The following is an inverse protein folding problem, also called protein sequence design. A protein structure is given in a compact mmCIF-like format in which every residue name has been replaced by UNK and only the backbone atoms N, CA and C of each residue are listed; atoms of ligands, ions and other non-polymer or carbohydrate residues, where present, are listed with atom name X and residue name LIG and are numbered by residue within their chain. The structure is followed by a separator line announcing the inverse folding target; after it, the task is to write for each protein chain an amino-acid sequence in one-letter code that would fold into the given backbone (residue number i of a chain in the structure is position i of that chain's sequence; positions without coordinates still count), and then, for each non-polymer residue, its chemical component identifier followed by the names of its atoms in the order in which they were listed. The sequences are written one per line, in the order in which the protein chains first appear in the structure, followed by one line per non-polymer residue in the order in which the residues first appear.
data_IF_706399291119
#
_entry.id   IF_706399291119
#
_cell.length_a   1.000
_cell.length_b   1.000
_cell.length_c   1.000
_cell.angle_alpha   90.00
_cell.angle_beta   90.00
_cell.angle_gamma   90.00
#
_symmetry.space_group_name_H-M   'P 1'
#
loop_
_entity.id
_entity.type
_entity.pdbx_description
1 polymer ?
#
# COMPACT_ATOMS: atom_id res chain seq x y z
N UNK A 1 -35.27 -5.91 -13.05
CA UNK A 1 -34.11 -6.50 -13.19
C UNK A 1 -32.60 -5.42 -13.22
N UNK A 2 -32.80 -4.48 -14.14
CA UNK A 2 -32.45 -3.22 -13.56
C UNK A 2 -31.77 -2.61 -12.35
N UNK A 3 -33.02 -2.39 -11.54
CA UNK A 3 -32.57 -1.91 -9.93
C UNK A 3 -32.13 -3.30 -9.09
N UNK A 4 -32.06 -4.34 -9.76
CA UNK A 4 -31.15 -5.64 -8.43
C UNK A 4 -29.60 -5.42 -9.31
N UNK A 5 -29.41 -4.79 -9.99
CA UNK A 5 -28.02 -4.32 -10.61
C UNK A 5 -27.84 -3.06 -9.57
N UNK A 6 -28.47 -2.19 -8.85
CA UNK A 6 -27.45 -1.81 -7.47
C UNK A 6 -26.83 -1.93 -6.78
N UNK A 7 -27.10 -3.68 -6.16
CA UNK A 7 -26.39 -4.13 -5.06
C UNK A 7 -24.99 -4.66 -5.56
N UNK A 8 -24.83 -4.92 -6.86
CA UNK A 8 -23.25 -5.50 -7.34
C UNK A 8 -22.48 -3.89 -7.74
N UNK A 9 -23.22 -3.63 -7.90
CA UNK A 9 -22.52 -2.28 -8.76
C UNK A 9 -22.18 -1.59 -7.15
N UNK A 10 -22.60 -1.25 -5.71
CA UNK A 10 -22.42 -1.08 -4.87
C UNK A 10 -20.91 -1.45 -4.42
N UNK A 11 -21.16 -2.87 -4.61
CA UNK A 11 -20.11 -3.87 -4.01
C UNK A 11 -18.73 -3.15 -4.75
N UNK A 12 -18.94 -3.49 -6.43
CA UNK A 12 -17.62 -3.46 -6.96
C UNK A 12 -17.39 -1.48 -6.57
N UNK A 13 -18.28 -0.69 -6.46
CA UNK A 13 -17.57 0.61 -5.95
C UNK A 13 -16.74 0.63 -4.52
N UNK A 14 -17.45 0.30 -3.65
CA UNK A 14 -16.83 -0.36 -2.39
C UNK A 14 -15.27 -0.82 -2.74
N UNK A 15 -14.71 -1.84 -3.31
CA UNK A 15 -13.92 -2.75 -3.77
C UNK A 15 -12.88 -1.44 -4.76
N UNK A 16 -12.99 -0.90 -5.42
CA UNK A 16 -12.89 0.28 -5.97
C UNK A 16 -12.23 1.75 -4.94
N UNK A 17 -12.97 2.02 -4.01
CA UNK A 17 -12.94 2.77 -3.44
C UNK A 17 -12.07 2.58 -2.70
N UNK A 18 -11.61 1.02 -1.94
CA UNK A 18 -11.11 0.80 -0.74
C UNK A 18 -9.36 0.89 -1.39
N UNK A 19 -9.24 -0.04 -2.66
CA UNK A 19 -7.96 -0.26 -3.31
C UNK A 19 -7.37 1.19 -3.80
N UNK A 20 -8.30 2.10 -3.80
CA UNK A 20 -7.78 3.14 -4.60
C UNK A 20 -7.37 4.05 -3.52
N UNK A 21 -8.15 3.90 -2.45
CA UNK A 21 -7.87 5.40 -0.92
C UNK A 21 -6.40 4.55 -0.18
N UNK A 22 -6.56 3.28 0.05
CA UNK A 22 -5.27 2.66 0.39
C UNK A 22 -4.17 3.12 -0.41
N UNK A 23 -4.51 2.53 -1.73
CA UNK A 23 -3.29 2.78 -2.59
C UNK A 23 -2.77 4.17 -2.60
N UNK A 24 -3.84 5.27 -2.72
CA UNK A 24 -3.32 6.79 -2.36
C UNK A 24 -2.28 6.89 -1.14
N UNK A 25 -3.21 6.31 0.22
CA UNK A 25 -2.31 6.45 1.00
C UNK A 25 -0.81 6.28 1.37
N UNK A 26 -0.86 4.87 0.94
CA UNK A 26 0.72 3.88 0.60
C UNK A 26 1.56 5.24 -0.23
N UNK A 27 0.62 5.80 -1.35
CA UNK A 27 1.99 6.58 -2.47
C UNK A 27 2.07 7.65 -1.86
N UNK A 28 1.24 8.21 -0.75
CA UNK A 28 1.19 9.74 -0.37
C UNK A 28 1.73 9.36 1.63
N UNK A 29 2.53 8.55 1.64
CA UNK A 29 3.01 8.63 3.09
C UNK A 29 4.04 9.70 3.06
N UNK A 30 4.47 10.32 4.77
CA UNK A 30 4.67 11.42 4.85
C UNK A 30 6.84 11.63 4.54
N UNK A 31 7.00 10.23 4.76
CA UNK A 31 7.50 9.83 4.49
C UNK A 31 9.14 9.56 3.40
N UNK A 32 7.92 9.77 2.06
CA UNK A 32 8.45 10.19 0.66
C UNK A 32 8.64 11.35 0.46
N UNK A 33 8.14 12.32 1.42
CA UNK A 33 8.77 14.00 1.17
C UNK A 33 7.86 14.33 -0.18
N UNK A 34 6.99 14.59 -0.28
CA UNK A 34 6.25 15.08 -1.66
C UNK A 34 5.35 16.23 -1.14
N UNK A 35 5.81 16.78 -2.20
CA UNK A 35 5.49 18.09 -1.73
C UNK A 35 4.09 19.24 -2.27
N UNK A 36 3.57 18.60 -3.73
CA UNK A 36 2.40 18.85 -4.10
C UNK A 36 1.20 18.73 -3.74
N UNK A 37 0.58 17.77 -2.67
CA UNK A 37 -0.32 17.47 -1.75
C UNK A 37 -0.93 16.15 -2.72
N UNK A 38 -1.65 15.60 -1.67
CA UNK A 38 -2.93 14.57 -2.72
C UNK A 38 -4.19 14.90 -2.68
N UNK A 39 -4.67 14.29 -4.03
CA UNK A 39 -5.78 14.48 -4.53
C UNK A 39 -7.03 13.38 -4.78
N UNK A 40 -7.13 12.89 -2.87
CA UNK A 40 -8.23 11.73 -2.76
C UNK A 40 -9.37 11.45 -3.58
N UNK A 41 -9.79 12.74 -3.37
CA UNK A 41 -12.07 13.20 -4.22
C UNK A 41 -11.49 13.47 -5.51
N UNK A 42 -10.45 14.31 -5.67
CA UNK A 42 -10.51 13.73 -7.42
C UNK A 42 -9.91 12.91 -8.09
N UNK A 43 -9.31 12.06 -7.31
CA UNK A 43 -8.65 10.53 -8.05
C UNK A 43 -10.21 9.98 -8.03
N UNK A 44 -11.00 9.55 -7.19
CA UNK A 44 -12.13 9.17 -6.93
C UNK A 44 -13.19 9.18 -7.81
N UNK A 45 -13.43 10.68 -7.70
CA UNK A 45 -14.14 10.87 -8.79
C UNK A 45 -13.87 10.68 -10.53
N UNK A 46 -12.94 10.92 -10.79
CA UNK A 46 -12.28 10.82 -12.24
C UNK A 46 -12.24 8.89 -12.09
N UNK A 47 -11.99 8.33 -11.48
CA UNK A 47 -11.40 6.83 -11.42
C UNK A 47 -13.04 6.44 -11.60
N UNK A 48 -14.25 6.81 -11.19
CA UNK A 48 -15.63 6.14 -11.05
C UNK A 48 -16.48 6.99 -12.12
N UNK A 49 -15.81 8.09 -12.93
CA UNK A 49 -16.69 8.81 -13.87
C UNK A 49 -15.97 7.92 -15.05
N UNK A 50 -14.92 7.66 -14.98
CA UNK A 50 -13.96 6.77 -16.02
C UNK A 50 -14.58 5.66 -16.20
N UNK A 51 -14.93 4.95 -15.15
CA UNK A 51 -15.11 3.30 -15.08
C UNK A 51 -17.08 3.32 -15.44
N UNK A 52 -17.58 4.57 -14.97
CA UNK A 52 -19.11 4.17 -15.74
C UNK A 52 -19.14 4.45 -17.01
N UNK A 53 -18.07 5.46 -17.19
CA UNK A 53 -17.97 5.77 -19.15
C UNK A 53 -17.63 4.24 -19.73
N UNK A 54 -16.58 3.67 -19.39
CA UNK A 54 -15.71 2.21 -20.11
C UNK A 54 -16.80 1.51 -20.01
N UNK A 55 -17.72 1.09 -18.99
CA UNK A 55 -18.84 0.16 -18.87
C UNK A 55 -20.09 0.95 -19.88
N UNK A 56 -20.29 1.88 -20.35
CA UNK A 56 -21.05 2.34 -21.50
C UNK A 56 -20.50 1.30 -22.87
N UNK A 57 -19.39 1.70 -23.14
CA UNK A 57 -18.66 0.97 -24.26
C UNK A 57 -18.24 -0.63 -23.86
N UNK A 58 -18.57 -1.06 -22.81
CA UNK A 58 -18.24 -2.50 -22.40
C UNK A 58 -16.95 -2.89 -22.54
N UNK A 59 -15.91 -2.13 -21.97
CA UNK A 59 -15.10 -1.72 -21.69
C UNK A 59 -14.28 -2.00 -20.31
N UNK A 60 -13.53 -2.67 -19.64
CA UNK A 60 -13.27 -3.42 -18.30
C UNK A 60 -13.05 -1.96 -17.21
N UNK A 61 -13.37 -2.01 -16.35
CA UNK A 61 -13.54 -1.04 -15.02
C UNK A 61 -12.04 -1.31 -14.18
N UNK A 62 -11.40 -0.12 -14.28
CA UNK A 62 -10.05 -0.13 -13.94
C UNK A 62 -10.20 0.49 -12.49
N UNK A 63 -8.63 0.28 -11.48
CA UNK A 63 -8.89 0.44 -10.11
C UNK A 63 -7.08 1.03 -10.08
N UNK A 64 -6.68 1.47 -9.00
CA UNK A 64 -5.78 2.07 -9.14
C UNK A 64 -4.71 0.96 -8.01
N UNK A 65 -3.70 0.41 -9.32
CA UNK A 65 -2.83 -0.56 -8.52
C UNK A 65 -2.00 -0.59 -7.72
N UNK A 66 -1.61 -1.17 -6.22
CA UNK A 66 -0.64 -0.60 -5.80
C UNK A 66 0.19 -0.59 -5.58
N UNK A 67 1.12 -2.02 -6.03
CA UNK A 67 2.53 -2.11 -6.53
C UNK A 67 2.93 -1.60 -7.55
N UNK A 68 2.01 -1.60 -8.98
CA UNK A 68 2.82 -0.95 -9.84
C UNK A 68 2.81 0.79 -9.75
N UNK A 69 1.59 1.50 -8.90
CA UNK A 69 1.82 2.91 -8.45
C UNK A 69 2.78 3.67 -7.63
N UNK A 70 2.95 2.15 -6.48
CA UNK A 70 4.73 2.14 -5.55
C UNK A 70 6.14 1.89 -6.20
N UNK A 71 5.91 0.88 -7.54
CA UNK A 71 6.97 0.78 -8.28
C UNK A 71 7.25 2.35 -8.70
N UNK A 72 6.35 2.67 -9.75
CA UNK A 72 6.45 3.81 -10.65
C UNK A 72 7.04 4.97 -9.83
N UNK A 73 6.27 5.40 -8.55
CA UNK A 73 6.36 6.21 -7.37
C UNK A 73 8.16 6.18 -7.11
N UNK A 74 8.87 4.92 -6.57
CA UNK A 74 10.00 4.50 -5.98
C UNK A 74 11.03 4.74 -7.44
N UNK A 75 10.43 4.73 -8.81
CA UNK A 75 11.22 4.53 -9.93
C UNK A 75 11.56 6.01 -9.76
N UNK A 76 10.80 7.17 -9.14
CA UNK A 76 11.23 8.79 -9.14
C UNK A 76 11.54 9.37 -8.07
N UNK A 77 11.48 8.67 -6.72
CA UNK A 77 12.63 8.69 -6.10
C UNK A 77 14.14 8.95 -5.96
N UNK A 78 14.81 9.88 -5.30
CA UNK A 78 16.39 10.43 -5.25
C UNK A 78 16.37 9.97 -4.01
N UNK A 79 17.31 8.79 -3.83
CA UNK A 79 17.71 8.61 -2.22
C UNK A 79 19.05 9.26 -2.41
N UNK A 80 19.24 9.96 -1.18
CA UNK A 80 20.92 10.73 -0.81
C UNK A 80 22.27 9.47 -1.02
N UNK A 81 23.43 10.34 -1.21
CA UNK A 81 24.41 9.48 -1.81
C UNK A 81 25.18 9.53 -0.22
N UNK A 82 24.65 8.62 0.50
CA UNK A 82 25.86 8.40 1.92
C UNK A 82 25.73 6.75 2.47
N UNK A 83 26.17 6.90 3.48
CA UNK A 83 25.97 5.04 4.34
C UNK A 83 25.13 4.63 4.65
N UNK A 84 23.93 5.58 4.51
CA UNK A 84 22.37 5.27 5.00
C UNK A 84 21.78 5.95 3.71
N UNK A 85 21.55 5.12 3.06
CA UNK A 85 20.64 5.67 1.82
C UNK A 85 18.90 5.79 2.28
N UNK A 86 18.78 7.49 2.25
CA UNK A 86 17.62 8.14 2.84
C UNK A 86 17.01 9.15 1.76
N UNK A 87 15.48 8.81 1.81
CA UNK A 87 14.63 9.39 0.58
C UNK A 87 14.69 11.24 0.63
N UNK A 88 15.11 11.37 -0.39
CA UNK A 88 15.93 13.31 -0.29
C UNK A 88 14.31 13.47 -0.62
N UNK A 89 14.10 13.28 -2.08
CA UNK A 89 12.47 14.18 -2.40
C UNK A 89 12.13 13.10 -3.64
N UNK A 90 10.53 13.30 -4.00
CA UNK A 90 10.40 12.39 -5.04
C UNK A 90 9.84 13.23 -6.39
N UNK A 91 10.62 12.81 -7.49
CA UNK A 91 9.70 14.00 -8.93
C UNK A 91 8.80 13.55 -9.45
N UNK A 92 7.69 14.67 -8.71
CA UNK A 92 6.25 14.81 -8.88
C UNK A 92 6.13 15.36 -10.63
N UNK A 93 5.94 14.56 -11.13
CA UNK A 93 6.01 14.64 -12.85
C UNK A 93 4.45 14.16 -13.98
N UNK A 94 3.65 14.72 -14.27
CA UNK A 94 2.65 14.09 -15.09
C UNK A 94 3.31 13.14 -16.43
N UNK A 95 4.68 13.56 -16.80
CA UNK A 95 4.79 13.06 -18.25
C UNK A 95 4.45 11.69 -18.33
N UNK A 96 5.37 10.48 -17.38
CA UNK A 96 5.63 9.83 -17.15
C UNK A 96 4.48 8.76 -17.49
N UNK A 97 3.28 9.04 -16.67
CA UNK A 97 2.09 8.56 -16.36
C UNK A 97 1.37 8.66 -18.16
N UNK A 98 1.53 9.63 -18.55
CA UNK A 98 0.76 9.52 -19.74
C UNK A 98 1.25 9.10 -20.80
N UNK A 99 2.73 8.94 -21.28
CA UNK A 99 3.78 8.46 -21.92
C UNK A 99 3.53 6.77 -21.61
N UNK A 100 3.61 6.11 -20.52
CA UNK A 100 3.31 4.57 -20.74
C UNK A 100 1.86 4.53 -20.67
N UNK A 101 0.45 5.59 -20.94
CA UNK A 101 -0.42 4.65 -21.24
C UNK A 101 -0.26 5.15 -22.37
N UNK A 102 0.21 6.25 -23.26
CA UNK A 102 0.26 6.05 -24.55
C UNK A 102 0.99 4.98 -25.34
N UNK A 103 2.13 4.34 -24.53
CA UNK A 103 2.81 3.24 -25.37
C UNK A 103 1.91 1.99 -25.15
N UNK A 104 1.46 2.10 -23.57
CA UNK A 104 -0.05 0.57 -23.91
C UNK A 104 -0.78 0.69 -24.74
N UNK A 105 -1.49 2.32 -25.35
CA UNK A 105 -1.84 2.23 -26.42
C UNK A 105 -1.77 1.62 -27.63
N UNK A 106 -0.45 2.20 -27.89
CA UNK A 106 0.51 1.75 -29.68
C UNK A 106 1.29 0.13 -29.46
N UNK A 107 0.85 -0.18 -28.17
CA UNK A 107 1.53 -1.57 -28.33
C UNK A 107 0.95 -2.72 -29.12
N UNK A 108 -0.09 -2.24 -29.28
CA UNK A 108 -0.75 -3.54 -30.83
C UNK A 108 -0.12 -3.03 -32.32
N UNK A 109 0.62 -2.01 -32.26
CA UNK A 109 1.43 -1.91 -33.32
C UNK A 109 2.68 -2.34 -33.40
N UNK A 110 3.46 -2.56 -32.26
CA UNK A 110 4.73 -3.06 -31.85
C UNK A 110 4.94 -4.49 -31.46
N UNK A 111 3.76 -5.28 -31.68
CA UNK A 111 3.42 -7.12 -31.61
C UNK A 111 4.92 -7.38 -31.87
N UNK A 112 5.15 -7.49 -33.18
CA UNK A 112 6.66 -8.00 -33.75
C UNK A 112 7.61 -7.66 -32.96
N UNK A 113 7.75 -6.84 -32.39
CA UNK A 113 9.05 -6.63 -31.24
C UNK A 113 8.72 -7.08 -29.61
N UNK A 114 7.40 -6.73 -29.26
CA UNK A 114 7.08 -7.20 -28.24
C UNK A 114 7.24 -8.78 -27.89
N UNK A 115 6.76 -9.49 -29.46
CA UNK A 115 7.07 -11.14 -28.50
C UNK A 115 8.30 -11.92 -28.53
N UNK A 116 9.38 -10.77 -29.04
CA UNK A 116 10.48 -11.56 -28.76
C UNK A 116 11.33 -11.07 -27.23
N UNK A 117 10.40 -10.68 -26.04
CA UNK A 117 10.75 -10.03 -24.77
C UNK A 117 10.06 -11.51 -24.31
N UNK A 118 11.38 -12.36 -23.89
CA UNK A 118 10.73 -14.07 -22.99
C UNK A 118 9.97 -13.78 -22.04
N UNK A 119 8.19 -14.48 -21.72
CA UNK A 119 7.93 -14.26 -20.72
C UNK A 119 8.56 -14.54 -19.06
N UNK A 120 10.10 -14.94 -19.05
CA UNK A 120 11.08 -15.60 -17.81
C UNK A 120 11.59 -13.54 -17.45
N UNK A 121 11.79 -12.96 -18.81
CA UNK A 121 12.16 -12.12 -17.95
C UNK A 121 11.31 -10.94 -17.29
N UNK A 122 10.28 -10.88 -17.72
CA UNK A 122 8.64 -10.32 -17.28
C UNK A 122 8.50 -11.23 -15.80
N UNK A 123 8.51 -12.40 -15.66
CA UNK A 123 8.45 -12.75 -14.15
C UNK A 123 10.11 -12.63 -13.05
N UNK A 124 10.98 -11.96 -13.68
CA UNK A 124 12.07 -11.68 -13.39
C UNK A 124 11.82 -9.92 -12.46
N UNK A 125 11.10 -9.25 -13.64
CA UNK A 125 11.03 -7.86 -13.63
C UNK A 125 9.66 -8.00 -12.08
N UNK A 126 8.80 -8.71 -12.31
CA UNK A 126 7.38 -8.95 -11.35
C UNK A 126 8.44 -9.47 -10.01
N UNK A 127 9.18 -10.04 -9.71
CA UNK A 127 9.38 -10.50 -8.44
C UNK A 127 10.35 -9.31 -8.34
N UNK A 128 11.21 -8.65 -8.77
CA UNK A 128 11.49 -7.48 -8.32
C UNK A 128 10.85 -6.52 -7.70
N UNK A 129 9.67 -6.01 -8.68
CA UNK A 129 8.58 -5.17 -8.41
C UNK A 129 8.00 -5.52 -7.00
N UNK A 130 8.14 -6.82 -7.42
CA UNK A 130 7.06 -7.64 -5.58
C UNK A 130 7.77 -7.14 -4.04
N UNK A 131 9.59 -7.42 -4.24
CA UNK A 131 10.22 -7.32 -3.31
C UNK A 131 10.97 -6.13 -3.21
N UNK A 132 10.91 -5.32 -3.65
CA UNK A 132 11.10 -3.98 -3.66
C UNK A 132 9.61 -3.62 -2.99
N UNK A 133 8.52 -3.45 -3.25
CA UNK A 133 7.54 -2.93 -2.94
C UNK A 133 7.01 -3.30 -1.48
N UNK A 134 7.76 -4.19 -0.82
CA UNK A 134 7.63 -4.73 0.89
C UNK A 134 9.38 -3.64 1.04
N UNK A 135 9.37 -2.64 0.70
CA UNK A 135 10.80 -2.19 1.35
C UNK A 135 9.54 -0.81 1.85
N UNK A 136 9.84 -0.17 3.12
CA UNK A 136 9.30 0.91 3.92
C UNK A 136 7.93 0.87 4.23
N UNK A 137 7.45 -1.10 4.35
CA UNK A 137 6.98 -1.20 5.42
C UNK A 137 6.99 -1.95 6.76
N UNK A 138 6.49 -0.87 7.80
CA UNK A 138 6.95 -1.35 8.83
C UNK A 138 6.71 -2.98 9.18
N UNK A 139 5.60 -3.59 8.90
CA UNK A 139 5.19 -4.89 9.16
C UNK A 139 6.11 -5.81 8.61
N UNK A 140 6.59 -5.54 8.00
CA UNK A 140 8.12 -6.16 7.02
C UNK A 140 9.02 -5.98 7.92
N UNK A 141 9.72 -5.28 8.43
CA UNK A 141 10.63 -4.70 8.93
C UNK A 141 10.21 -5.79 10.42
N UNK A 142 9.05 -5.54 10.97
CA UNK A 142 9.36 -6.00 12.85
C UNK A 142 8.62 -7.55 12.08
N UNK A 143 8.26 -7.91 10.83
CA UNK A 143 8.65 -9.65 11.10
C UNK A 143 10.26 -9.75 10.50
N UNK A 144 11.11 -9.53 9.89
CA UNK A 144 12.31 -9.93 10.33
C UNK A 144 13.30 -9.44 11.59
N UNK A 145 12.46 -8.69 12.63
CA UNK A 145 12.82 -8.42 13.71
C UNK A 145 12.46 -9.53 14.74
N UNK A 146 11.54 -10.67 14.30
CA UNK A 146 11.36 -11.82 14.82
C UNK A 146 12.23 -12.48 15.01
N UNK A 147 12.53 -12.44 14.30
CA UNK A 147 13.86 -13.52 13.42
C UNK A 147 15.75 -13.10 13.95
N UNK A 148 15.46 -11.76 14.00
CA UNK A 148 17.01 -10.87 14.45
C UNK A 148 16.59 -11.28 15.98
N UNK A 149 18.32 -11.57 16.28
CA UNK A 149 18.78 -11.63 17.77
C UNK A 149 18.51 -9.73 18.43
N UNK A 150 18.13 -10.15 19.46
CA UNK A 150 17.66 -8.48 20.35
C UNK A 150 19.27 -7.78 20.47
N UNK A 151 19.95 -8.20 20.58
CA UNK A 151 22.01 -7.37 20.08
C UNK A 151 21.75 -6.57 18.87
N UNK A 152 21.30 -7.40 17.78
CA UNK A 152 21.33 -6.54 16.20
C UNK A 152 20.29 -5.72 16.10
N UNK A 153 19.33 -5.34 17.13
CA UNK A 153 17.99 -4.57 16.91
C UNK A 153 18.72 -3.19 16.60
N UNK A 154 17.97 -2.60 15.64
CA UNK A 154 18.36 -1.25 15.38
C UNK A 154 17.71 0.11 16.24
N UNK A 155 18.23 1.16 16.26
CA UNK A 155 17.54 1.97 17.17
C UNK A 155 16.82 2.71 16.83
N UNK A 156 15.64 1.74 16.82
CA UNK A 156 14.33 2.47 16.04
C UNK A 156 13.43 2.81 17.34
N UNK A 157 12.22 4.15 17.26
CA UNK A 157 11.45 4.14 18.28
C UNK A 157 10.66 2.67 18.66
N UNK A 158 10.30 2.20 17.92
CA UNK A 158 9.29 0.75 18.52
C UNK A 158 10.49 -0.49 18.81
N UNK A 159 11.37 -0.07 18.72
CA UNK A 159 12.67 -1.10 19.36
C UNK A 159 13.13 -0.89 20.73
N UNK A 160 13.32 0.67 20.91
CA UNK A 160 13.90 1.00 22.11
C UNK A 160 12.80 1.31 23.17
N UNK A 161 11.33 2.13 22.87
CA UNK A 161 10.51 2.43 23.77
C UNK A 161 9.40 1.33 23.93
N UNK A 162 9.14 0.17 23.78
CA UNK A 162 8.60 -0.69 23.43
C UNK A 162 8.99 -2.02 23.52
N UNK A 163 8.65 -2.88 24.86
CA UNK A 163 9.15 -4.36 25.26
C UNK A 163 9.45 -5.68 24.53
N UNK A 164 10.06 -6.26 23.68
CA UNK A 164 10.62 -6.88 23.19
C UNK A 164 9.15 -8.11 22.50
N UNK A 165 8.72 -8.50 24.32
CA UNK A 165 7.46 -8.98 23.98
C UNK A 165 5.90 -8.52 23.59
N UNK A 166 5.56 -7.31 24.00
CA UNK A 166 4.71 -6.71 23.38
C UNK A 166 4.49 -6.32 21.95
N UNK A 167 6.34 -5.64 21.46
CA UNK A 167 6.14 -5.61 19.81
C UNK A 167 6.07 -7.07 19.09
N UNK A 168 6.68 -8.27 19.20
CA UNK A 168 6.78 -9.69 19.11
C UNK A 168 5.01 -10.10 19.20
N UNK A 169 4.23 -9.83 20.07
CA UNK A 169 2.65 -10.25 20.04
C UNK A 169 1.70 -9.47 19.08
N UNK A 170 2.66 -7.77 19.41
CA UNK A 170 1.81 -7.26 17.62
C UNK A 170 1.79 -7.72 16.67
N UNK A 171 3.12 -7.89 16.24
CA UNK A 171 3.50 -8.95 15.29
C UNK A 171 3.01 -9.74 14.95
N UNK A 172 2.68 -11.07 15.67
CA UNK A 172 1.43 -12.40 14.98
C UNK A 172 0.68 -11.99 15.42
N UNK A 173 0.04 -11.04 15.67
CA UNK A 173 -1.56 -10.90 15.59
C UNK A 173 -1.88 -10.00 14.33
N UNK A 174 -0.48 -9.23 13.83
CA UNK A 174 -0.96 -8.46 12.44
C UNK A 174 -0.94 -9.87 11.50
N UNK A 175 0.30 -11.20 11.68
CA UNK A 175 0.78 -11.91 10.95
C UNK A 175 -0.83 -12.86 10.42
N UNK A 176 -1.29 -13.51 12.12
CA UNK A 176 -2.54 -14.02 11.67
C UNK A 176 -3.71 -13.40 11.00
N UNK A 177 -3.93 -11.79 11.37
CA UNK A 177 -5.19 -10.77 10.32
C UNK A 177 -4.74 -11.12 9.02
N UNK A 178 -3.44 -11.11 9.03
CA UNK A 178 -3.03 -11.51 7.21
C UNK A 178 -2.99 -12.76 6.40
N UNK A 179 -2.64 -13.86 7.13
CA UNK A 179 -2.96 -15.53 7.07
C UNK A 179 -4.82 -15.56 6.45
N UNK A 180 -5.29 -14.47 7.64
CA UNK A 180 -6.99 -14.70 7.78
C UNK A 180 -7.57 -14.15 6.20
N UNK A 181 -6.45 -12.75 6.22
CA UNK A 181 -7.22 -12.13 4.49
C UNK A 181 -6.85 -13.11 3.65
N UNK A 182 -5.18 -13.74 4.02
CA UNK A 182 -5.10 -15.10 2.56
C UNK A 182 -5.87 -15.85 1.78
N UNK A 183 -6.64 -16.03 3.28
CA UNK A 183 -7.49 -17.52 3.65
C UNK A 183 -9.09 -17.20 2.70
N UNK A 184 -9.65 -16.01 2.86
CA UNK A 184 -10.60 -15.50 2.29
C UNK A 184 -10.30 -15.10 0.97
N UNK A 185 -9.06 -14.61 0.53
CA UNK A 185 -8.53 -14.17 -1.19
C UNK A 185 -8.66 -15.43 -1.66
N UNK A 186 -8.42 -16.51 -1.36
CA UNK A 186 -7.81 -17.63 -2.05
C UNK A 186 -9.68 -18.64 -2.14
N UNK A 187 -9.93 -18.24 -1.20
CA UNK A 187 -12.15 -18.59 -1.14
C UNK A 187 -12.60 -17.79 -2.57
N UNK A 188 -13.93 -18.09 -2.18
CA UNK A 188 -14.76 -17.87 -3.42
C UNK A 188 -15.35 -16.51 -2.98
N UNK A 189 -15.38 -16.43 -1.09
CA UNK A 189 -15.69 -15.00 -0.90
C UNK A 189 -14.65 -14.00 -1.14
N UNK A 190 -13.87 -14.18 -1.91
CA UNK A 190 -12.55 -12.99 -2.13
C UNK A 190 -13.07 -11.24 -2.61
N UNK A 191 -14.39 -11.55 -2.67
CA UNK A 191 -15.17 -10.03 -2.51
C UNK A 191 -15.45 -9.73 -1.50
N UNK A 192 -15.59 -10.34 -0.34
CA UNK A 192 -15.70 -9.96 0.80
C UNK A 192 -14.51 -9.19 1.67
N UNK A 193 -13.04 -9.38 1.21
CA UNK A 193 -12.29 -8.89 1.50
C UNK A 193 -11.97 -7.11 1.96
N UNK A 194 -12.44 -6.10 1.33
CA UNK A 194 -12.85 -4.94 2.03
C UNK A 194 -13.61 -5.37 3.46
N UNK A 195 -14.75 -5.64 3.28
CA UNK A 195 -15.30 -5.79 4.73
C UNK A 195 -14.38 -6.27 5.75
N UNK A 196 -13.38 -7.16 5.01
CA UNK A 196 -12.51 -7.79 6.74
C UNK A 196 -11.21 -6.95 7.08
N UNK A 197 -11.18 -6.24 5.63
CA UNK A 197 -10.05 -4.95 6.02
C UNK A 197 -10.93 -4.42 6.66
N UNK A 198 -11.88 -3.38 6.67
CA UNK A 198 -12.77 -2.77 7.49
C UNK A 198 -12.67 -3.39 9.32
N UNK A 199 -13.26 -4.60 9.08
CA UNK A 199 -13.20 -5.34 10.20
C UNK A 199 -11.73 -4.86 10.87
N UNK A 200 -10.37 -4.53 10.57
CA UNK A 200 -8.96 -4.74 11.22
C UNK A 200 -9.51 -3.53 11.84
N UNK A 201 -9.62 -2.29 11.85
CA UNK A 201 -9.71 -1.32 12.35
C UNK A 201 -10.27 -1.55 13.55
N UNK A 202 -11.44 -1.97 14.00
CA UNK A 202 -12.18 -2.00 15.01
C UNK A 202 -11.36 -3.03 16.07
N UNK A 203 -10.61 -4.46 15.24
CA UNK A 203 -9.89 -4.81 16.18
C UNK A 203 -8.58 -3.76 16.43
N UNK A 204 -7.61 -3.02 16.04
CA UNK A 204 -7.05 -2.20 16.79
C UNK A 204 -7.58 -1.14 17.46
N UNK A 205 -8.93 -0.52 17.52
CA UNK A 205 -9.18 -0.25 18.80
C UNK A 205 -9.40 -1.13 20.42
N UNK A 206 -9.69 -2.34 20.15
CA UNK A 206 -10.17 -2.90 20.79
C UNK A 206 -8.84 -3.35 21.51
N UNK A 207 -7.45 -3.67 20.65
CA UNK A 207 -6.27 -3.63 21.16
C UNK A 207 -5.70 -2.73 21.97
N UNK A 208 -5.99 -1.64 21.45
CA UNK A 208 -5.55 -0.31 22.40
C UNK A 208 -6.70 0.17 23.53
N UNK A 209 -5.92 0.00 25.12
CA UNK A 209 -6.47 0.11 26.21
C UNK A 209 -6.44 -1.22 26.83
N UNK A 210 -6.66 -2.64 26.51
CA UNK A 210 -6.98 -4.11 26.71
C UNK A 210 -5.66 -4.50 26.71
N UNK A 211 -4.62 -4.24 25.93
CA UNK A 211 -3.48 -5.12 25.74
C UNK A 211 -2.24 -4.51 25.55
N UNK A 212 -2.46 -3.13 24.84
CA UNK A 212 -1.39 -2.46 24.39
C UNK A 212 -1.97 -0.88 25.29
N UNK A 213 -0.47 -0.59 25.64
CA UNK A 213 -0.80 1.27 25.97
C UNK A 213 -0.91 1.96 24.98
N UNK A 214 -1.22 3.17 25.14
CA UNK A 214 -1.64 4.13 23.97
C UNK A 214 -0.44 4.49 23.89
N UNK A 215 0.53 5.01 24.27
CA UNK A 215 2.21 4.93 24.46
C UNK A 215 2.65 3.69 23.31
N UNK A 216 2.66 2.66 23.50
CA UNK A 216 2.90 1.82 22.75
C UNK A 216 2.16 1.24 21.56
N UNK A 217 0.57 1.54 21.22
CA UNK A 217 0.31 1.49 20.33
C UNK A 217 0.83 3.00 19.12
N UNK A 218 0.91 3.95 19.66
CA UNK A 218 1.56 5.54 19.09
C UNK A 218 3.26 4.92 18.27
N UNK A 219 3.69 4.19 19.46
CA UNK A 219 4.91 3.82 19.06
C UNK A 219 5.01 2.59 17.75
N UNK A 220 4.10 1.86 17.85
CA UNK A 220 3.66 0.81 17.21
C UNK A 220 3.42 0.79 15.44
N UNK A 221 2.46 1.83 15.89
CA UNK A 221 1.66 2.69 14.37
C UNK A 221 1.93 3.99 14.05
N UNK A 222 3.03 4.54 14.63
CA UNK A 222 3.23 5.63 13.94
C UNK A 222 3.98 5.83 12.70
N UNK A 223 3.73 6.48 11.46
CA UNK A 223 4.81 6.54 10.29
C UNK A 223 6.07 7.41 11.30
N UNK A 224 7.57 6.85 11.02
CA UNK A 224 8.46 6.86 11.71
C UNK A 224 8.89 8.52 11.69
N UNK A 225 7.96 9.54 10.85
CA UNK A 225 8.13 11.06 9.86
C UNK A 225 7.27 11.72 11.46
N UNK A 226 6.66 10.84 11.98
CA UNK A 226 6.18 11.76 13.26
C UNK A 226 5.37 11.34 14.47
N UNK A 227 6.99 11.17 15.42
CA UNK A 227 6.62 10.78 17.13
C UNK A 227 6.65 12.36 17.43
N UNK A 228 5.89 12.88 17.56
CA UNK A 228 6.06 14.33 17.88
C UNK A 228 5.02 13.75 19.32
N UNK A 229 5.82 13.61 20.49
CA UNK A 229 4.96 13.64 21.40
C UNK A 229 5.09 15.31 22.02
N UNK A 230 3.58 15.73 22.64
CA UNK A 230 3.70 16.82 23.45
C UNK A 230 4.21 16.98 24.49
N UNK A 231 5.71 17.02 24.61
CA UNK A 231 6.65 16.89 25.20
C UNK A 231 7.23 18.73 26.03
N UNK A 232 5.72 19.51 25.59
CA UNK A 232 5.15 20.63 25.83
C UNK A 232 3.91 20.81 26.33
N UNK A 233 4.03 20.26 28.25
CA UNK A 233 3.33 21.05 28.97
C UNK A 233 3.94 20.74 30.89
N UNK A 234 4.20 21.82 30.97
CA UNK A 234 5.17 21.91 32.21
C UNK A 234 5.32 21.05 33.76
#
# INVERSE_FOLDING_TARGET
MMFACAIPALLVFILIFLESQITTLIVSKPERKMVKGSGFHLDLLLLVFLGGAASIFGAPWLSAATVRSVTHANALTVMTKGPRPQIERVIEQRVSGILVAVMVGVSILMEPILKMIPMTALFGIFLYMGITSLSGIQLWDRMLLLITPKKHHPPVPFVTRVPTMHMHLYTVIQVMCLVILWAIKSSAFSLALPFVLILTIPLRMCMTGHVFTIMEMKCLDADDANVKFDDEDD
#
